data_IF_486634810790
#
_entry.id   IF_486634810790
#
_cell.length_a   1.000
_cell.length_b   1.000
_cell.length_c   1.000
_cell.angle_alpha   90.00
_cell.angle_beta   90.00
_cell.angle_gamma   90.00
#
_symmetry.space_group_name_H-M   'P 1'
#
loop_
_entity.id
_entity.type
_entity.pdbx_description
1 polymer ?
#
# COMPACT_ATOMS: atom_id res chain seq x y z
N UNK A 1 -37.71 2.45 5.10
CA UNK A 1 -37.71 1.23 4.29
C UNK A 1 -36.94 0.80 2.83
N UNK A 2 -35.86 0.89 2.82
CA UNK A 2 -35.13 1.11 1.47
C UNK A 2 -34.88 -0.24 1.24
N UNK A 3 -36.07 -0.52 -0.55
CA UNK A 3 -36.63 -1.60 -1.11
C UNK A 3 -35.53 -1.96 -2.26
N UNK A 4 -34.72 -3.33 -2.13
CA UNK A 4 -33.85 -3.51 -3.40
C UNK A 4 -34.69 -4.13 -4.21
N UNK A 5 -34.52 -3.84 -5.73
CA UNK A 5 -35.09 -4.67 -6.65
C UNK A 5 -34.09 -5.28 -6.84
N UNK A 6 -34.74 -6.44 -8.08
CA UNK A 6 -34.80 -7.35 -8.96
C UNK A 6 -33.72 -7.24 -10.28
N UNK A 7 -33.42 -5.66 -10.35
CA UNK A 7 -32.63 -5.07 -11.20
C UNK A 7 -31.47 -4.14 -10.86
N UNK A 8 -31.23 -4.60 -9.57
CA UNK A 8 -29.90 -3.81 -8.89
C UNK A 8 -30.11 -2.43 -9.05
N UNK A 9 -31.39 -1.63 -8.76
CA UNK A 9 -31.88 0.01 -8.25
C UNK A 9 -31.80 -0.10 -6.83
N UNK A 10 -31.08 1.13 -6.10
CA UNK A 10 -32.05 1.47 -4.93
C UNK A 10 -33.24 1.78 -5.48
N UNK A 11 -34.61 1.49 -4.66
CA UNK A 11 -35.62 2.13 -5.13
C UNK A 11 -36.26 3.08 -3.88
N UNK A 12 -36.42 4.13 -3.72
CA UNK A 12 -36.96 5.06 -2.37
C UNK A 12 -38.13 5.54 -2.91
N UNK A 13 -39.40 5.28 -2.29
CA UNK A 13 -40.76 6.08 -2.71
C UNK A 13 -40.90 6.02 -3.87
N UNK A 14 -40.30 5.05 -5.44
CA UNK A 14 -40.75 4.38 -6.74
C UNK A 14 -39.74 5.40 -7.34
N UNK A 15 -38.94 6.04 -6.72
CA UNK A 15 -37.45 6.56 -7.60
C UNK A 15 -36.32 5.58 -7.35
N UNK A 16 -35.60 5.68 -8.72
CA UNK A 16 -34.18 5.05 -8.97
C UNK A 16 -33.44 6.32 -8.04
N UNK A 17 -32.34 5.81 -7.29
CA UNK A 17 -31.61 6.41 -6.25
C UNK A 17 -30.30 6.12 -7.15
N UNK A 18 -29.35 6.97 -6.94
CA UNK A 18 -27.89 6.41 -6.88
C UNK A 18 -27.40 6.71 -5.73
N UNK A 19 -25.76 5.81 -5.28
CA UNK A 19 -25.25 6.18 -4.11
C UNK A 19 -24.16 6.94 -4.48
N UNK A 20 -23.66 7.83 -3.44
CA UNK A 20 -22.50 8.62 -3.95
C UNK A 20 -21.84 8.03 -2.37
N UNK A 21 -20.30 7.80 -2.46
CA UNK A 21 -19.99 7.06 -1.34
C UNK A 21 -18.87 7.65 -1.23
N UNK A 22 -18.42 8.71 -0.42
CA UNK A 22 -17.33 9.84 -0.18
C UNK A 22 -16.07 9.57 1.06
N UNK A 23 -15.32 9.31 0.57
CA UNK A 23 -13.84 8.94 1.48
C UNK A 23 -13.13 10.23 1.72
N UNK A 24 -13.18 11.22 2.87
CA UNK A 24 -12.25 12.38 3.03
C UNK A 24 -10.73 11.56 3.36
N UNK A 25 -9.71 11.12 2.81
CA UNK A 25 -8.70 10.48 3.49
C UNK A 25 -8.17 11.35 4.50
N UNK A 26 -7.48 10.91 5.72
CA UNK A 26 -7.16 11.24 6.76
C UNK A 26 -7.85 12.19 7.69
N UNK A 27 -9.09 12.89 7.10
CA UNK A 27 -9.96 13.75 7.61
C UNK A 27 -10.37 13.91 9.21
N UNK A 28 -9.78 13.03 9.85
CA UNK A 28 -9.78 12.98 11.41
C UNK A 28 -8.29 13.47 12.08
N UNK A 29 -8.82 13.88 12.90
CA UNK A 29 -7.48 14.49 13.62
C UNK A 29 -7.52 14.38 14.86
N UNK A 30 -6.68 15.13 16.15
CA UNK A 30 -6.72 14.88 17.29
C UNK A 30 -7.80 16.14 17.79
N UNK A 31 -7.85 15.79 18.87
CA UNK A 31 -9.28 16.53 19.78
C UNK A 31 -8.06 16.90 20.81
N UNK A 32 -7.18 17.64 20.37
CA UNK A 32 -6.40 18.78 21.34
C UNK A 32 -6.77 20.27 20.86
N UNK A 33 -7.76 20.73 20.67
CA UNK A 33 -8.50 21.83 20.10
C UNK A 33 -9.09 21.39 19.46
N UNK A 34 -9.84 22.78 18.50
CA UNK A 34 -10.45 22.47 17.31
C UNK A 34 -9.45 21.91 16.32
N UNK A 35 -10.03 20.56 15.35
CA UNK A 35 -9.66 19.93 14.38
C UNK A 35 -9.51 21.24 13.08
N UNK A 36 -8.90 20.80 12.02
CA UNK A 36 -8.71 21.50 10.96
C UNK A 36 -9.71 21.08 10.04
N UNK A 37 -10.93 19.87 10.36
CA UNK A 37 -12.53 19.75 9.59
C UNK A 37 -13.26 20.61 9.95
N UNK A 38 -12.63 21.38 11.40
CA UNK A 38 -13.80 22.03 12.41
C UNK A 38 -13.11 23.51 11.88
N UNK A 39 -12.11 23.99 11.56
CA UNK A 39 -11.60 25.07 10.95
C UNK A 39 -11.63 25.54 9.55
N UNK A 40 -11.74 24.51 8.68
CA UNK A 40 -11.97 24.97 7.21
C UNK A 40 -13.58 25.30 6.74
N UNK A 41 -13.61 26.83 6.29
CA UNK A 41 -14.54 26.92 5.09
C UNK A 41 -14.93 25.78 4.79
N UNK A 42 -15.86 24.49 4.76
CA UNK A 42 -16.27 23.99 4.42
C UNK A 42 -17.79 24.14 4.34
N UNK A 43 -18.14 24.84 3.12
CA UNK A 43 -19.94 25.47 2.74
C UNK A 43 -20.22 24.25 2.47
N UNK A 44 -20.26 23.65 1.48
CA UNK A 44 -20.93 22.27 0.79
C UNK A 44 -21.15 20.89 1.95
N UNK A 45 -19.98 20.80 2.56
CA UNK A 45 -20.09 19.88 3.83
C UNK A 45 -21.27 20.07 5.02
N UNK A 46 -20.86 21.12 5.62
CA UNK A 46 -22.15 22.05 6.53
C UNK A 46 -23.50 22.42 5.87
N UNK A 47 -23.77 22.31 4.99
CA UNK A 47 -24.93 21.99 4.14
C UNK A 47 -25.03 20.81 3.92
N UNK A 48 -24.55 20.00 3.46
CA UNK A 48 -24.69 18.57 3.63
C UNK A 48 -25.28 17.89 5.08
N UNK A 49 -24.59 18.21 6.02
CA UNK A 49 -24.94 18.03 7.27
C UNK A 49 -26.12 18.65 7.95
N UNK A 50 -26.64 19.26 7.63
CA UNK A 50 -28.10 20.03 8.04
C UNK A 50 -29.33 18.62 7.42
N UNK A 51 -29.03 18.21 6.60
CA UNK A 51 -30.39 17.38 6.31
C UNK A 51 -29.86 15.58 5.71
N UNK A 52 -28.23 15.46 6.57
CA UNK A 52 -27.52 14.31 7.13
C UNK A 52 -28.10 13.11 8.13
N UNK A 53 -28.17 12.08 8.73
CA UNK A 53 -27.98 11.43 10.21
C UNK A 53 -26.09 11.45 10.54
N UNK A 54 -25.66 11.96 11.48
CA UNK A 54 -24.28 12.26 11.61
C UNK A 54 -23.63 11.15 12.29
N UNK A 55 -23.08 10.51 12.49
CA UNK A 55 -22.17 9.21 13.45
C UNK A 55 -20.89 9.23 13.78
N UNK A 56 -20.60 8.50 14.17
CA UNK A 56 -18.87 8.02 14.78
C UNK A 56 -18.70 6.29 13.98
N UNK A 57 -17.88 6.34 13.47
CA UNK A 57 -17.56 4.53 12.85
C UNK A 57 -15.95 4.73 13.48
N UNK A 58 -16.06 3.31 14.36
CA UNK A 58 -14.91 2.72 14.25
C UNK A 58 -14.08 1.75 12.96
N UNK A 59 -13.63 1.93 11.78
CA UNK A 59 -13.17 1.47 10.62
C UNK A 59 -13.22 0.18 10.71
N UNK A 60 -12.14 -0.36 11.14
CA UNK A 60 -11.57 -1.78 11.93
C UNK A 60 -12.34 -2.08 13.09
N UNK A 61 -11.75 -1.32 13.89
CA UNK A 61 -11.69 -1.62 15.43
C UNK A 61 -11.60 -0.90 16.67
N UNK A 62 -12.22 -0.86 17.56
CA UNK A 62 -11.79 0.74 18.79
C UNK A 62 -10.08 0.00 18.95
N UNK A 63 -9.48 1.61 19.18
CA UNK A 63 -8.09 1.07 19.33
C UNK A 63 -6.80 0.50 18.11
N UNK A 64 -7.38 0.58 17.08
CA UNK A 64 -7.03 -0.05 16.01
C UNK A 64 -7.10 0.75 14.79
N UNK A 65 -5.75 1.55 14.55
CA UNK A 65 -5.10 2.40 13.49
C UNK A 65 -5.15 1.74 12.21
N UNK A 66 -6.22 1.91 11.80
CA UNK A 66 -5.97 0.84 9.72
C UNK A 66 -5.13 1.87 9.25
N UNK A 67 -4.13 1.17 8.27
CA UNK A 67 -4.28 1.66 7.08
C UNK A 67 -4.94 1.26 6.03
N UNK A 68 -4.86 2.47 4.94
CA UNK A 68 -5.70 2.83 4.04
C UNK A 68 -6.30 1.11 3.27
N UNK A 69 -5.57 0.32 2.85
CA UNK A 69 -6.25 -1.02 2.24
C UNK A 69 -6.69 -1.72 3.51
N UNK A 70 -6.70 -1.96 4.66
CA UNK A 70 -7.82 -2.62 5.82
C UNK A 70 -9.26 -1.52 5.91
N UNK A 71 -8.80 -0.53 5.87
CA UNK A 71 -9.99 0.63 5.68
C UNK A 71 -11.12 0.77 4.75
N UNK A 72 -10.29 0.62 3.93
CA UNK A 72 -11.41 0.71 2.12
C UNK A 72 -11.89 -0.72 2.85
N UNK A 73 -11.05 -1.91 2.57
CA UNK A 73 -12.01 -2.99 2.37
C UNK A 73 -13.29 -2.82 3.79
N UNK A 74 -13.05 -2.91 4.64
CA UNK A 74 -13.82 -2.57 6.04
C UNK A 74 -15.04 -1.74 5.59
N UNK A 75 -15.02 -0.30 5.07
CA UNK A 75 -16.21 0.23 4.57
C UNK A 75 -16.70 -0.20 3.79
N UNK A 76 -16.41 -0.93 2.82
CA UNK A 76 -17.04 -1.91 1.53
C UNK A 76 -17.31 -2.63 1.97
N UNK A 77 -17.56 -3.35 3.35
CA UNK A 77 -18.60 -4.13 3.82
C UNK A 77 -17.69 -5.50 4.10
N UNK A 78 -16.72 -5.55 3.53
CA UNK A 78 -15.34 -6.83 4.13
C UNK A 78 -15.24 -6.69 5.26
N UNK A 79 -14.95 -7.86 5.95
CA UNK A 79 -14.31 -8.03 7.28
C UNK A 79 -12.65 -8.15 6.60
N UNK A 80 -11.89 -7.45 6.91
CA UNK A 80 -10.45 -7.26 7.10
C UNK A 80 -9.91 -8.55 7.86
N UNK A 81 -10.23 -8.87 8.69
CA UNK A 81 -9.46 -9.98 9.30
C UNK A 81 -10.12 -11.51 8.65
N UNK A 82 -10.71 -11.45 8.20
CA UNK A 82 -10.86 -13.11 7.51
C UNK A 82 -10.69 -12.85 5.67
N UNK A 83 -9.99 -11.75 5.07
CA UNK A 83 -10.16 -11.69 3.86
C UNK A 83 -8.72 -11.12 3.32
N UNK A 84 -8.15 -10.10 4.15
CA UNK A 84 -6.88 -9.77 3.99
C UNK A 84 -5.88 -10.42 3.27
N UNK A 85 -4.51 -10.15 2.55
CA UNK A 85 -3.57 -10.84 1.94
C UNK A 85 -2.53 -10.36 1.94
N UNK A 86 -2.55 -8.97 2.71
CA UNK A 86 -1.36 -8.19 2.17
C UNK A 86 -1.78 -6.89 1.43
N UNK A 87 -0.98 -6.27 1.76
CA UNK A 87 -1.23 -5.12 1.06
C UNK A 87 -0.77 -5.02 0.00
N UNK A 88 1.00 -5.35 -0.63
CA UNK A 88 1.66 -5.63 -1.26
C UNK A 88 0.49 -6.07 -3.14
N UNK A 89 0.28 -6.92 -2.59
CA UNK A 89 -1.11 -7.95 -3.48
C UNK A 89 -1.68 -6.61 -4.04
N UNK A 90 -2.61 -6.03 -3.26
CA UNK A 90 -3.70 -4.97 -3.97
C UNK A 90 -2.65 -3.61 -4.69
N UNK A 91 -1.82 -3.20 -3.93
CA UNK A 91 -0.88 -2.40 -4.44
C UNK A 91 -0.58 -2.33 -6.36
N UNK A 92 -0.16 -4.15 -6.13
CA UNK A 92 0.05 -4.58 -7.58
C UNK A 92 -0.66 -4.45 -8.13
N UNK A 93 -1.90 -4.82 -7.81
CA UNK A 93 -2.92 -5.37 -8.78
C UNK A 93 -3.55 -3.50 -9.24
N UNK A 94 -3.65 -2.91 -8.60
CA UNK A 94 -3.18 -1.11 -8.75
C UNK A 94 -3.02 -0.40 -9.82
N UNK A 95 -1.29 -0.93 -10.02
CA UNK A 95 -0.73 -0.65 -11.17
C UNK A 95 -0.84 -1.57 -12.14
N UNK A 96 -1.75 -2.70 -12.50
CA UNK A 96 -1.97 -3.36 -13.55
C UNK A 96 -0.71 -4.88 -13.30
N UNK A 97 0.25 -5.19 -11.99
CA UNK A 97 0.60 -5.93 -12.13
C UNK A 97 -0.02 -7.28 -11.38
N UNK A 98 0.46 -8.11 -12.12
CA UNK A 98 -0.11 -9.93 -11.48
C UNK A 98 0.73 -10.45 -11.14
N UNK A 99 0.81 -11.03 -10.14
CA UNK A 99 1.15 -12.40 -9.16
C UNK A 99 1.22 -13.44 -9.83
N UNK A 100 2.41 -14.54 -9.75
CA UNK A 100 2.53 -15.80 -9.66
C UNK A 100 2.03 -16.45 -8.34
N UNK A 101 0.58 -16.75 -8.29
CA UNK A 101 0.41 -17.35 -6.81
C UNK A 101 1.13 -18.54 -6.54
N UNK A 102 2.01 -18.53 -5.33
CA UNK A 102 2.96 -19.78 -4.91
C UNK A 102 4.21 -19.35 -5.18
N UNK A 103 4.62 -18.68 -6.39
CA UNK A 103 5.56 -18.33 -7.27
C UNK A 103 6.81 -16.81 -6.89
N UNK A 104 5.88 -16.14 -6.68
CA UNK A 104 6.20 -14.70 -6.35
C UNK A 104 5.54 -14.09 -4.82
N UNK A 105 6.11 -13.24 -4.58
CA UNK A 105 5.95 -12.76 -3.49
C UNK A 105 5.85 -10.91 -3.26
N UNK A 106 5.24 -9.86 -3.49
CA UNK A 106 5.00 -8.81 -3.58
C UNK A 106 5.39 -8.15 -1.84
N UNK A 107 6.37 -7.01 -2.10
CA UNK A 107 6.30 -6.62 -1.04
C UNK A 107 5.99 -4.57 -0.91
N UNK A 108 5.18 -4.28 -0.19
CA UNK A 108 4.74 -2.23 -0.59
C UNK A 108 6.97 -1.96 0.18
N UNK A 109 7.52 -1.38 -0.82
CA UNK A 109 8.44 -0.39 -0.12
C UNK A 109 8.81 0.95 -0.43
N UNK A 110 9.76 1.52 0.17
CA UNK A 110 10.20 3.00 0.18
C UNK A 110 11.28 3.06 -0.35
N UNK A 111 11.71 3.89 -1.16
CA UNK A 111 13.12 4.01 -0.87
C UNK A 111 13.48 5.12 0.04
N UNK A 112 14.45 4.75 0.50
CA UNK A 112 14.91 5.53 2.05
C UNK A 112 16.39 5.66 1.95
N UNK A 113 16.82 6.36 2.39
CA UNK A 113 18.53 7.11 2.66
C UNK A 113 18.99 6.13 4.28
N UNK A 114 20.64 5.74 3.90
CA UNK A 114 21.09 4.78 4.97
C UNK A 114 22.41 5.26 4.79
N UNK A 115 23.25 4.49 5.84
CA UNK A 115 24.43 4.92 5.65
C UNK A 115 24.67 3.25 5.39
N UNK A 116 25.75 3.44 4.06
CA UNK A 116 25.79 1.88 3.47
C UNK A 116 26.35 0.99 4.53
N UNK A 117 27.68 1.39 5.26
CA UNK A 117 28.50 0.22 5.78
C UNK A 117 27.60 -0.28 7.02
N UNK A 118 27.00 0.63 7.81
CA UNK A 118 26.09 -0.15 8.78
C UNK A 118 24.81 -0.32 8.89
N UNK A 119 23.92 0.11 7.95
CA UNK A 119 22.53 0.20 7.42
C UNK A 119 21.99 1.03 8.42
N UNK A 120 22.45 1.74 9.16
CA UNK A 120 22.22 3.22 9.51
C UNK A 120 20.99 3.67 9.43
N UNK A 121 19.22 3.67 9.75
CA UNK A 121 18.64 4.19 8.65
C UNK A 121 18.79 5.88 8.98
N UNK A 122 19.02 6.78 7.72
CA UNK A 122 18.99 7.70 7.94
C UNK A 122 17.82 9.24 8.16
N UNK A 123 16.66 8.48 6.99
CA UNK A 123 15.42 8.45 6.45
C UNK A 123 14.59 7.94 5.96
N UNK A 124 13.13 7.45 5.99
CA UNK A 124 12.28 6.35 5.50
C UNK A 124 11.89 6.54 3.97
N UNK A 125 12.17 7.86 4.00
CA UNK A 125 11.12 8.41 2.61
C UNK A 125 12.18 9.36 2.27
N UNK A 126 13.20 9.29 1.84
CA UNK A 126 14.49 9.70 1.64
C UNK A 126 14.12 11.96 0.94
N UNK A 127 13.53 12.08 2.38
CA UNK A 127 13.19 13.34 2.78
C UNK A 127 11.84 13.74 1.80
N UNK A 128 10.72 12.95 1.40
CA UNK A 128 9.54 13.47 0.64
C UNK A 128 9.90 14.20 -0.47
N UNK A 129 10.87 13.97 -1.32
CA UNK A 129 11.37 15.05 -2.11
C UNK A 129 11.90 14.09 -3.49
N UNK A 130 11.83 12.49 -3.36
CA UNK A 130 12.24 12.09 -4.64
C UNK A 130 10.42 12.23 -5.84
N UNK A 131 11.11 12.60 -6.58
CA UNK A 131 10.55 12.65 -7.97
C UNK A 131 10.30 11.07 -8.45
N UNK A 132 9.23 11.00 -9.26
CA UNK A 132 9.15 9.33 -9.86
C UNK A 132 10.06 9.66 -11.11
N UNK A 133 10.53 10.34 -11.62
CA UNK A 133 11.69 10.55 -12.50
C UNK A 133 12.72 9.85 -12.20
N UNK A 134 13.29 10.21 -10.86
CA UNK A 134 13.91 9.97 -10.40
C UNK A 134 14.09 8.36 -9.80
N UNK A 135 13.21 7.98 -9.12
CA UNK A 135 12.77 6.59 -8.63
C UNK A 135 12.21 5.76 -9.83
N UNK A 136 12.12 6.01 -11.15
CA UNK A 136 12.15 4.89 -12.10
C UNK A 136 13.38 4.87 -12.62
N UNK A 137 14.52 5.81 -12.62
CA UNK A 137 15.63 5.63 -12.97
C UNK A 137 16.78 5.00 -11.79
N UNK A 138 16.42 4.85 -11.20
CA UNK A 138 16.99 4.17 -9.82
C UNK A 138 16.28 2.62 -10.04
N UNK A 139 15.13 2.18 -9.86
CA UNK A 139 14.41 1.10 -10.30
C UNK A 139 14.91 0.56 -11.75
N UNK A 140 15.07 1.06 -12.65
CA UNK A 140 15.38 0.61 -13.62
C UNK A 140 16.94 -0.06 -13.66
N UNK A 141 17.72 0.61 -13.07
CA UNK A 141 19.27 0.24 -12.73
C UNK A 141 19.29 -1.16 -11.84
N UNK A 142 18.20 -1.15 -10.81
CA UNK A 142 17.93 -2.44 -10.43
C UNK A 142 17.20 -3.35 -10.99
N UNK A 143 16.13 -3.20 -12.26
CA UNK A 143 15.73 -4.19 -12.57
C UNK A 143 16.94 -4.52 -13.47
N UNK A 144 17.81 -3.81 -14.02
CA UNK A 144 18.93 -4.34 -15.08
C UNK A 144 19.86 -5.33 -14.60
N UNK A 145 19.74 -5.30 -13.31
CA UNK A 145 21.02 -6.22 -12.51
C UNK A 145 20.37 -7.31 -12.24
N UNK A 146 21.38 -8.25 -12.14
CA UNK A 146 21.24 -9.68 -11.82
C UNK A 146 21.50 -9.83 -10.19
N UNK A 147 19.94 -10.58 -9.37
CA UNK A 147 20.42 -11.01 -8.20
C UNK A 147 21.38 -11.79 -8.03
N UNK A 148 22.51 -11.09 -6.57
CA UNK A 148 23.06 -12.33 -6.42
C UNK A 148 22.85 -13.49 -5.78
N UNK A 149 21.72 -14.56 -5.83
CA UNK A 149 20.86 -15.61 -6.09
C UNK A 149 20.67 -16.27 -6.91
N UNK A 150 20.95 -17.73 -6.98
CA UNK A 150 20.26 -18.95 -8.05
C UNK A 150 19.23 -19.10 -7.93
N UNK A 151 18.63 -18.85 -6.54
CA UNK A 151 17.24 -19.25 -5.91
C UNK A 151 16.16 -18.37 -6.70
N UNK A 152 16.26 -17.05 -7.82
CA UNK A 152 15.08 -16.33 -8.03
C UNK A 152 15.60 -14.60 -8.30
N UNK A 153 14.57 -13.96 -8.65
CA UNK A 153 14.78 -12.78 -9.24
C UNK A 153 13.67 -11.97 -8.38
N UNK A 154 14.27 -10.26 -8.42
CA UNK A 154 13.32 -9.64 -8.00
C UNK A 154 12.74 -8.36 -9.63
N UNK A 155 11.94 -7.68 -9.04
CA UNK A 155 11.22 -6.20 -10.17
C UNK A 155 10.74 -5.45 -9.23
N UNK A 156 11.11 -4.09 -9.32
CA UNK A 156 11.23 -3.09 -8.54
C UNK A 156 9.87 -1.75 -9.67
N UNK A 157 8.83 -1.97 -8.91
CA UNK A 157 7.92 -0.53 -9.52
C UNK A 157 7.65 0.54 -8.80
N UNK A 158 8.48 1.67 -9.37
CA UNK A 158 8.14 3.15 -8.48
C UNK A 158 6.87 3.15 -8.88
N UNK A 159 5.70 3.99 -7.80
CA UNK A 159 4.57 4.87 -8.04
C UNK A 159 4.16 6.11 -7.63
N UNK A 160 4.25 6.35 -6.44
CA UNK A 160 4.59 7.73 -6.17
C UNK A 160 5.05 8.04 -5.50
N UNK A 161 6.11 9.23 -5.29
CA UNK A 161 7.46 9.71 -5.16
C UNK A 161 8.33 8.47 -4.64
N UNK A 162 8.71 8.31 -3.40
CA UNK A 162 9.50 7.31 -2.84
C UNK A 162 9.18 5.96 -2.27
N UNK A 163 7.65 6.20 -2.88
CA UNK A 163 6.66 4.80 -2.64
C UNK A 163 7.22 3.67 -3.99
N UNK A 164 7.27 2.36 -4.02
CA UNK A 164 7.34 1.42 -4.73
C UNK A 164 6.30 0.20 -4.25
N UNK A 165 6.67 -1.10 -5.41
CA UNK A 165 6.14 -2.18 -4.79
C UNK A 165 8.09 -3.12 -5.05
N UNK A 166 8.00 -3.96 -4.72
CA UNK A 166 9.16 -4.91 -5.07
C UNK A 166 8.49 -6.63 -4.96
N UNK A 167 8.34 -7.11 -6.13
CA UNK A 167 8.10 -8.20 -6.12
C UNK A 167 9.65 -9.09 -6.16
N UNK A 168 9.10 -10.41 -5.76
CA UNK A 168 10.32 -11.48 -5.55
C UNK A 168 9.68 -12.53 -6.58
N UNK A 169 10.48 -13.68 -7.15
CA UNK A 169 10.19 -14.54 -7.33
C UNK A 169 10.96 -15.91 -8.12
N UNK A 170 10.45 -16.89 -7.15
CA UNK A 170 11.28 -18.68 -7.56
C UNK A 170 10.56 -19.34 -8.36
N UNK A 171 10.93 -20.18 -9.28
CA UNK A 171 10.40 -21.14 -9.82
C UNK A 171 10.08 -22.37 -8.46
N UNK A 172 10.89 -22.08 -7.50
CA UNK A 172 11.11 -23.16 -6.53
C UNK A 172 9.68 -22.99 -5.44
N UNK A 173 9.10 -21.78 -5.55
CA UNK A 173 8.41 -21.29 -4.94
C UNK A 173 8.65 -20.44 -3.73
N UNK A 174 7.68 -19.35 -3.24
CA UNK A 174 7.93 -18.24 -2.32
C UNK A 174 6.49 -18.06 -0.96
N UNK A 175 6.99 -17.63 0.15
CA UNK A 175 6.02 -17.57 1.05
C UNK A 175 6.10 -16.09 1.76
N UNK A 176 4.77 -15.56 1.87
CA UNK A 176 4.78 -14.57 2.13
C UNK A 176 4.76 -14.05 4.02
N UNK A 177 5.31 -15.50 4.28
CA UNK A 177 5.40 -15.51 6.00
C UNK A 177 6.87 -15.06 6.44
N UNK A 178 7.22 -13.63 6.43
CA UNK A 178 8.34 -13.43 6.29
C UNK A 178 8.58 -12.01 7.18
N UNK A 179 9.19 -11.43 7.63
CA UNK A 179 9.44 -10.13 8.53
C UNK A 179 9.82 -8.80 7.99
N UNK A 180 9.25 -7.63 7.66
CA UNK A 180 9.45 -6.49 7.12
C UNK A 180 10.85 -6.23 7.46
N UNK A 181 11.57 -5.29 6.54
CA UNK A 181 12.81 -4.89 6.60
C UNK A 181 12.80 -3.17 7.17
N UNK A 182 11.56 -2.68 6.98
CA UNK A 182 11.39 -1.18 7.55
C UNK A 182 11.29 -1.17 9.23
N UNK A 183 11.76 -0.89 9.85
CA UNK A 183 12.13 -1.01 11.49
C UNK A 183 10.85 -0.51 11.86
N UNK A 184 10.17 0.66 11.41
CA UNK A 184 8.99 0.89 11.97
C UNK A 184 7.53 0.18 12.03
N UNK A 185 7.84 -1.01 11.94
CA UNK A 185 6.87 -1.65 11.38
C UNK A 185 7.23 -3.15 11.83
N UNK A 186 5.76 -3.83 12.62
CA UNK A 186 6.18 -5.64 12.24
C UNK A 186 4.88 -5.79 12.26
N UNK A 187 5.15 -7.19 11.69
CA UNK A 187 3.87 -8.18 10.96
C UNK A 187 3.32 -8.83 12.53
N UNK A 188 1.87 -8.54 13.01
CA UNK A 188 1.04 -9.39 13.83
C UNK A 188 0.05 -9.72 13.13
N UNK A 189 0.23 -11.58 12.90
CA UNK A 189 -0.42 -11.87 12.34
C UNK A 189 -0.44 -11.76 10.50
N UNK A 190 -1.03 -11.28 10.06
CA UNK A 190 -0.93 -10.84 8.40
C UNK A 190 -1.36 -9.13 8.56
N UNK A 191 -1.03 -8.10 9.74
CA UNK A 191 -1.65 -6.65 9.72
C UNK A 191 -0.14 -6.43 10.14
N UNK A 192 0.48 -5.54 9.32
CA UNK A 192 1.75 -4.86 9.86
C UNK A 192 0.88 -3.56 10.24
N UNK A 193 1.74 -3.22 11.43
CA UNK A 193 1.49 -2.50 12.30
C UNK A 193 2.41 -1.85 12.70
N UNK A 194 1.93 -0.35 12.65
CA UNK A 194 3.44 0.83 12.50
C UNK A 194 3.86 0.77 14.24
N UNK A 195 5.31 0.52 14.57
CA UNK A 195 5.78 1.02 16.07
C UNK A 195 5.87 2.74 16.44
N UNK A 196 5.75 2.53 17.62
CA UNK A 196 5.86 4.03 18.42
C UNK A 196 7.13 3.90 18.40
N UNK A 197 8.29 3.09 18.97
CA UNK A 197 9.58 2.90 18.88
C UNK A 197 9.86 1.48 18.43
N UNK A 198 11.57 2.29 17.66
CA UNK A 198 12.19 1.46 16.88
C UNK A 198 13.61 1.66 16.53
N UNK A 199 14.65 0.85 16.79
CA UNK A 199 16.05 0.91 16.48
C UNK A 199 15.98 1.50 14.85
N UNK A 200 16.77 2.52 14.69
CA UNK A 200 16.57 3.21 13.44
C UNK A 200 17.84 2.60 12.43
N UNK A 201 17.51 1.07 11.87
CA UNK A 201 18.55 0.39 11.39
C UNK A 201 17.59 0.08 10.59
N UNK A 202 17.77 -0.66 9.36
CA UNK A 202 17.12 -1.55 8.46
C UNK A 202 17.10 -3.16 9.23
N UNK A 203 15.93 -3.43 8.88
CA UNK A 203 15.98 -5.01 10.17
C UNK A 203 16.76 -5.50 8.50
N UNK A 204 17.52 -7.15 9.10
CA UNK A 204 17.06 -8.46 8.46
C UNK A 204 15.82 -8.98 8.24
N UNK A 205 15.60 -9.37 7.11
CA UNK A 205 13.77 -10.36 6.60
C UNK A 205 14.58 -11.59 7.36
N UNK A 206 13.62 -11.81 8.00
CA UNK A 206 13.42 -13.37 8.81
C UNK A 206 12.22 -14.34 8.26
N UNK A 207 12.32 -15.84 8.01
CA UNK A 207 11.11 -16.38 7.77
C UNK A 207 10.24 -16.32 9.34
N UNK A 208 8.63 -16.12 8.86
CA UNK A 208 8.35 -16.07 10.36
C UNK A 208 6.99 -17.71 10.62
N UNK A 209 7.35 -18.55 9.89
CA UNK A 209 7.50 -19.96 10.14
C UNK A 209 8.77 -20.96 9.55
N UNK A 210 8.23 -22.32 9.80
CA UNK A 210 9.40 -23.21 9.91
C UNK A 210 9.63 -23.62 7.88
N UNK A 211 9.28 -22.92 7.24
CA UNK A 211 8.87 -23.30 6.06
C UNK A 211 10.19 -23.12 4.93
N UNK A 212 10.71 -23.85 3.78
CA UNK A 212 11.13 -23.25 3.02
C UNK A 212 11.11 -22.30 2.18
N UNK A 213 9.99 -22.28 1.61
CA UNK A 213 9.75 -20.96 0.62
C UNK A 213 9.94 -19.72 1.59
N UNK A 214 9.48 -19.95 3.00
CA UNK A 214 9.19 -18.64 3.39
C UNK A 214 10.98 -18.35 3.73
N UNK A 215 11.82 -19.14 4.06
CA UNK A 215 13.41 -19.09 4.51
C UNK A 215 14.03 -18.88 2.87
N UNK A 216 13.43 -19.02 1.90
CA UNK A 216 13.80 -18.40 0.73
C UNK A 216 13.41 -17.19 0.49
N UNK A 217 12.33 -16.85 0.64
CA UNK A 217 11.82 -15.61 0.39
C UNK A 217 12.87 -14.04 1.21
N UNK A 218 12.80 -14.70 2.50
CA UNK A 218 13.94 -14.30 3.62
C UNK A 218 15.37 -13.50 2.97
N UNK A 219 16.33 -14.64 2.42
CA UNK A 219 17.22 -14.93 1.58
C UNK A 219 17.29 -13.83 0.64
N UNK A 220 16.50 -13.90 -0.68
CA UNK A 220 15.91 -13.19 -1.52
C UNK A 220 16.23 -11.78 -1.52
N UNK A 221 14.97 -11.37 -0.64
CA UNK A 221 15.22 -9.93 0.44
C UNK A 221 16.20 -9.45 0.83
N UNK A 222 16.90 -10.06 1.80
CA UNK A 222 18.36 -9.68 1.92
C UNK A 222 19.47 -9.85 1.04
N UNK A 223 19.46 -10.40 0.46
CA UNK A 223 20.21 -10.09 -0.69
C UNK A 223 20.07 -8.71 -1.84
N UNK A 224 18.57 -9.05 -2.01
CA UNK A 224 18.34 -7.40 -2.86
C UNK A 224 18.51 -6.43 -2.34
N UNK A 225 18.19 -6.70 -0.71
CA UNK A 225 18.85 -5.11 0.34
C UNK A 225 20.03 -5.16 0.47
N UNK A 226 21.11 -5.64 0.35
CA UNK A 226 22.87 -5.88 -0.02
C UNK A 226 23.15 -4.24 -1.31
N UNK A 227 21.90 -5.87 -2.51
CA UNK A 227 22.73 -5.01 -3.56
C UNK A 227 21.62 -4.04 -4.16
N UNK A 228 20.63 -3.36 -3.28
CA UNK A 228 20.48 -2.03 -3.67
C UNK A 228 20.85 -1.24 -2.62
N UNK A 229 21.59 -1.20 -2.03
CA UNK A 229 22.42 -0.61 -1.21
C UNK A 229 23.66 -0.38 -2.07
N UNK A 230 24.40 -1.33 -2.29
CA UNK A 230 26.08 -1.28 -3.38
C UNK A 230 25.58 -0.83 -4.75
N UNK A 231 24.49 -0.27 -5.40
CA UNK A 231 24.01 0.09 -6.58
C UNK A 231 23.24 1.37 -6.46
N UNK A 232 23.25 1.64 -5.69
CA UNK A 232 22.04 2.95 -5.07
C UNK A 232 23.12 3.82 -5.00
N UNK A 233 24.44 3.44 -3.95
CA UNK A 233 24.60 4.49 -3.49
C UNK A 233 25.63 5.90 -3.91
N UNK A 234 26.09 4.81 -5.08
CA UNK A 234 27.07 5.74 -5.75
C UNK A 234 26.59 6.30 -7.54
N UNK A 235 24.76 5.87 -7.19
CA UNK A 235 23.77 6.14 -8.52
C UNK A 235 24.24 7.57 -9.29
N UNK A 236 24.28 8.22 -10.56
CA UNK A 236 24.14 9.19 -10.49
C UNK A 236 23.02 10.08 -10.21
N UNK A 237 21.55 9.66 -10.17
CA UNK A 237 20.89 10.56 -9.37
C UNK A 237 21.13 10.53 -7.86
N UNK A 238 21.93 9.65 -7.12
CA UNK A 238 22.10 10.11 -5.90
C UNK A 238 22.96 11.28 -5.53
N UNK A 239 24.35 10.98 -6.81
CA UNK A 239 25.03 12.02 -6.08
C UNK A 239 24.40 12.98 -6.76
N UNK A 240 23.67 13.87 -7.76
CA UNK A 240 23.22 14.56 -7.88
C UNK A 240 22.39 15.20 -6.87
N UNK A 241 21.49 14.50 -6.30
CA UNK A 241 20.80 14.49 -5.16
C UNK A 241 21.48 15.01 -4.19
N UNK A 242 22.74 14.57 -3.52
CA UNK A 242 24.00 15.07 -2.55
C UNK A 242 24.24 16.42 -3.22
N UNK A 243 24.89 16.63 -4.03
CA UNK A 243 24.83 18.03 -5.20
C UNK A 243 23.86 19.31 -4.95
N UNK A 244 22.50 19.04 -4.30
CA UNK A 244 21.83 19.92 -3.95
C UNK A 244 21.16 19.58 -2.82
N UNK A 245 22.31 19.61 -2.02
CA UNK A 245 21.23 19.04 -0.43
C UNK A 245 20.52 18.14 -0.21
N UNK A 246 19.81 17.33 -0.73
CA UNK A 246 19.18 16.39 -0.99
C UNK A 246 19.43 14.97 -0.14
N UNK A 247 18.41 14.02 0.58
CA UNK A 247 18.91 12.99 0.73
C UNK A 247 18.72 12.05 -0.26
N UNK A 248 20.20 11.13 -0.43
CA UNK A 248 19.84 9.90 -1.27
C UNK A 248 19.05 8.76 -1.01
N UNK A 249 18.33 8.78 -1.78
CA UNK A 249 17.45 6.91 -2.29
C UNK A 249 18.09 6.33 -2.52
N UNK A 250 19.44 5.35 -1.20
CA UNK A 250 19.99 4.15 -1.71
C UNK A 250 19.94 3.26 -1.02
N UNK A 251 18.63 2.85 -0.62
CA UNK A 251 17.99 1.49 -0.15
C UNK A 251 16.65 1.64 -0.16
N UNK A 252 16.02 0.43 -0.35
CA UNK A 252 14.40 0.32 -0.59
C UNK A 252 14.02 -0.95 0.83
N UNK A 253 13.66 0.26 1.70
CA UNK A 253 13.02 -0.31 2.66
C UNK A 253 11.42 -1.23 2.44
N UNK A 254 11.32 -2.19 2.56
CA UNK A 254 10.24 -3.64 2.78
C UNK A 254 9.50 -3.55 3.94
N UNK A 255 8.23 -4.04 3.46
CA UNK A 255 6.97 -4.20 4.45
C UNK A 255 6.01 -4.73 3.88
N UNK A 256 4.77 -5.38 4.17
CA UNK A 256 3.85 -5.94 4.03
C UNK A 256 3.95 -6.85 2.63
N UNK A 257 4.42 -7.64 3.02
CA UNK A 257 4.61 -9.05 2.48
C UNK A 257 3.25 -9.78 1.91
N UNK A 258 3.06 -10.08 0.99
CA UNK A 258 1.62 -10.28 0.27
C UNK A 258 1.95 -11.70 -1.03
N UNK A 259 1.33 -12.71 -1.04
CA UNK A 259 1.92 -13.65 -1.92
C UNK A 259 0.58 -13.80 -2.86
N UNK A 260 -0.92 -13.56 -2.46
CA UNK A 260 -2.15 -14.12 -2.93
C UNK A 260 -2.75 -12.40 -2.67
N UNK A 261 -3.99 -12.25 -4.01
CA UNK A 261 -4.80 -11.47 -3.59
C UNK A 261 -5.49 -12.16 -2.74
N UNK A 262 -6.56 -11.57 -2.11
CA UNK A 262 -7.81 -11.46 -1.47
C UNK A 262 -8.52 -12.04 -1.92
N UNK A 263 -9.82 -13.66 -1.37
CA UNK A 263 -10.74 -14.05 -1.99
C UNK A 263 -11.92 -13.68 -1.80
N UNK A 264 -12.35 -13.01 -2.85
CA UNK A 264 -13.68 -12.32 -1.98
C UNK A 264 -14.93 -12.32 -3.36
N UNK A 265 -15.76 -12.07 -2.83
CA UNK A 265 -17.08 -11.88 -3.97
C UNK A 265 -16.73 -10.33 -4.19
N UNK A 266 -16.84 -10.12 -5.23
CA UNK A 266 -17.13 -8.70 -6.47
C UNK A 266 -18.11 -8.00 -5.87
N UNK A 267 -18.05 -6.85 -5.11
CA UNK A 267 -19.20 -5.95 -4.43
C UNK A 267 -20.32 -5.54 -5.37
N UNK A 268 -20.34 -6.02 -6.34
CA UNK A 268 -21.67 -5.56 -7.47
C UNK A 268 -22.40 -6.66 -7.37
N UNK A 269 -21.79 -7.77 -6.56
CA UNK A 269 -22.44 -9.46 -6.73
C UNK A 269 -23.01 -9.41 -5.39
N UNK A 270 -22.17 -8.77 -4.30
CA UNK A 270 -22.22 -8.64 -3.06
C UNK A 270 -23.68 -8.25 -2.37
N UNK A 271 -23.92 -6.66 -3.30
CA UNK A 271 -25.29 -6.19 -2.71
C UNK A 271 -26.31 -5.91 -4.10
N UNK A 272 -25.80 -6.83 -5.16
CA UNK A 272 -26.81 -6.74 -6.51
C UNK A 272 -26.68 -5.36 -7.20
N UNK A 273 -25.60 -4.58 -7.38
CA UNK A 273 -25.45 -2.93 -7.79
C UNK A 273 -24.50 -3.18 -8.61
N UNK A 274 -24.50 -1.56 -10.10
CA UNK A 274 -22.96 -1.57 -10.52
C UNK A 274 -22.47 -0.38 -9.95
N UNK A 275 -21.35 -0.70 -9.05
CA UNK A 275 -20.23 0.14 -8.66
C UNK A 275 -19.21 0.95 -9.96
N UNK A 276 -18.97 2.37 -9.51
CA UNK A 276 -17.40 2.57 -9.95
C UNK A 276 -17.09 3.21 -8.97
N UNK A 277 -15.67 3.47 -9.59
CA UNK A 277 -14.44 4.08 -8.39
C UNK A 277 -13.86 5.21 -9.28
N UNK A 278 -14.15 6.48 -8.47
CA UNK A 278 -13.02 7.39 -8.52
C UNK A 278 -12.19 7.53 -7.91
N UNK A 279 -11.00 7.29 -8.10
CA UNK A 279 -9.41 6.76 -7.07
C UNK A 279 -8.44 7.01 -7.80
N UNK A 280 -7.74 7.72 -7.11
CA UNK A 280 -5.99 8.17 -7.50
C UNK A 280 -5.22 6.81 -6.98
N UNK A 281 -5.09 6.47 -5.29
CA UNK A 281 -3.81 5.95 -5.10
C UNK A 281 -3.97 4.14 -5.58
N UNK A 282 -2.76 3.96 -6.12
CA UNK A 282 -2.78 2.20 -6.68
C UNK A 282 -3.34 1.40 -5.52
N UNK A 283 -3.10 1.52 -4.33
CA UNK A 283 -4.08 0.76 -3.45
C UNK A 283 -5.46 0.98 -3.44
N UNK A 284 -6.07 1.83 -3.40
CA UNK A 284 -7.22 2.45 -4.33
C UNK A 284 -8.06 1.65 -5.16
N UNK A 285 -7.18 1.69 -5.83
CA UNK A 285 -7.40 1.33 -7.57
C UNK A 285 -7.28 -0.03 -7.93
N UNK A 286 -6.46 -0.60 -7.07
CA UNK A 286 -6.22 -2.03 -6.64
C UNK A 286 -7.48 -2.89 -6.06
N UNK A 287 -7.98 -2.38 -5.03
CA UNK A 287 -9.50 -2.60 -4.20
C UNK A 287 -10.34 -2.82 -5.29
N UNK A 288 -10.52 -1.48 -5.64
CA UNK A 288 -11.55 -1.13 -7.06
C UNK A 288 -11.69 -2.43 -7.91
N UNK A 289 -10.19 -2.67 -8.26
CA UNK A 289 -10.15 -4.18 -9.17
C UNK A 289 -10.54 -5.25 -8.73
N UNK A 290 -10.15 -5.28 -7.78
CA UNK A 290 -10.57 -6.56 -6.94
C UNK A 290 -11.53 -6.74 -7.02
N UNK A 291 -12.52 -5.87 -6.18
CA UNK A 291 -14.07 -5.88 -5.74
C UNK A 291 -14.60 -5.84 -7.25
N UNK A 292 -13.95 -5.48 -8.79
CA UNK A 292 -14.87 -5.38 -10.07
C UNK A 292 -15.70 -4.42 -10.29
N UNK A 293 -15.29 -2.94 -9.52
CA UNK A 293 -15.98 -1.38 -9.66
C UNK A 293 -15.30 -1.30 -11.08
N UNK A 294 -16.15 -0.56 -11.92
CA UNK A 294 -15.95 0.24 -12.73
C UNK A 294 -15.40 1.34 -12.69
N UNK A 295 -13.56 1.02 -12.85
CA UNK A 295 -12.74 2.55 -12.93
C UNK A 295 -13.23 3.60 -13.56
N UNK A 296 -13.48 5.19 -13.13
CA UNK A 296 -13.76 6.10 -14.06
C UNK A 296 -12.44 6.99 -13.99
N UNK A 297 -12.33 7.65 -14.95
CA UNK A 297 -11.04 8.29 -14.72
C UNK A 297 -11.98 10.20 -14.98
N UNK A 298 -11.55 10.63 -14.21
CA UNK A 298 -11.47 12.07 -14.06
C UNK A 298 -10.14 12.75 -14.41
N UNK A 299 -10.33 14.12 -14.65
CA UNK A 299 -9.22 15.13 -15.29
C UNK A 299 -9.43 15.57 -13.81
N UNK A 300 -7.69 16.26 -13.00
CA UNK A 300 -7.97 16.88 -12.07
C UNK A 300 -8.27 18.43 -12.70
N UNK A 301 -9.37 19.17 -11.72
CA UNK A 301 -9.66 20.12 -11.89
C UNK A 301 -8.10 20.97 -11.30
N UNK A 302 -7.79 21.72 -12.72
CA UNK A 302 -6.64 22.94 -13.18
C UNK A 302 -6.78 23.73 -11.44
#
# INVERSE_FOLDING_TARGET
MIKFNLGGAIVFWGFKVKLLFLVLDGAADRMNGETPLEKAEADGLNELVKHAKCGLQYTVGRGIAPESDVAVLSILGYNPHEVYTGRGPLEALGIGVRLREGKEVVFRGNFATVEPESLRLIDRRCGRDLSLREAERLAETLNRSELNSPEGYFKVYPTVGYRNIVIFGSELGLSDRVSSTDPAYIQVDRISTAQMSYEPKVKECTPLDGTEEASRTARLVNAFTKEAVRLLDEHPVNLERVRRGKLKANCIILRQAGGSLPKVKPINDLYGLRFGSITEMPIEKGIARLLGMKAVECRSIP
#
